data_IF_807153992466
#
_entry.id   IF_807153992466
#
_cell.length_a   1.000
_cell.length_b   1.000
_cell.length_c   1.000
_cell.angle_alpha   90.00
_cell.angle_beta   90.00
_cell.angle_gamma   90.00
#
_symmetry.space_group_name_H-M   'P 1'
#
loop_
_entity.id
_entity.type
_entity.pdbx_description
1 polymer ?
#
# COMPACT_ATOMS: atom_id res chain seq x y z
N UNK A 18 15.26 -21.91 -7.44
CA UNK A 18 16.27 -20.89 -7.15
C UNK A 18 15.70 -19.50 -7.32
N UNK A 19 14.76 -19.35 -8.26
CA UNK A 19 14.16 -18.06 -8.52
C UNK A 19 13.15 -17.66 -7.44
N UNK A 20 12.53 -18.62 -6.76
CA UNK A 20 11.55 -18.31 -5.74
C UNK A 20 12.16 -17.67 -4.50
N UNK A 21 13.49 -17.70 -4.37
CA UNK A 21 14.13 -17.04 -3.23
C UNK A 21 13.88 -15.54 -3.26
N UNK A 22 13.95 -14.93 -4.44
CA UNK A 22 13.68 -13.49 -4.55
C UNK A 22 12.24 -13.19 -4.16
N UNK A 23 11.30 -14.03 -4.61
CA UNK A 23 9.90 -13.85 -4.24
C UNK A 23 9.71 -13.95 -2.73
N UNK A 24 10.39 -14.93 -2.10
CA UNK A 24 10.30 -15.06 -0.65
C UNK A 24 10.86 -13.83 0.06
N UNK A 25 11.99 -13.31 -0.44
CA UNK A 25 12.59 -12.13 0.16
C UNK A 25 11.64 -10.94 0.06
N UNK A 26 11.03 -10.74 -1.11
CA UNK A 26 10.09 -9.65 -1.29
C UNK A 26 8.88 -9.81 -0.38
N UNK A 27 8.36 -11.04 -0.28
CA UNK A 27 7.25 -11.32 0.62
C UNK A 27 7.59 -10.92 2.04
N UNK A 28 8.74 -11.38 2.53
CA UNK A 28 9.13 -11.10 3.91
C UNK A 28 9.31 -9.60 4.13
N UNK A 29 9.96 -8.92 3.18
CA UNK A 29 10.21 -7.49 3.35
C UNK A 29 8.90 -6.70 3.38
N UNK A 30 7.99 -7.00 2.45
CA UNK A 30 6.71 -6.31 2.43
C UNK A 30 5.89 -6.58 3.69
N UNK A 31 5.87 -7.84 4.14
CA UNK A 31 5.14 -8.19 5.36
C UNK A 31 5.72 -7.45 6.55
N UNK A 32 7.04 -7.39 6.64
CA UNK A 32 7.69 -6.69 7.74
C UNK A 32 7.35 -5.20 7.73
N UNK A 33 7.43 -4.58 6.55
CA UNK A 33 7.14 -3.15 6.47
C UNK A 33 5.69 -2.85 6.83
N UNK A 34 4.76 -3.66 6.32
CA UNK A 34 3.35 -3.42 6.63
C UNK A 34 3.05 -3.67 8.11
N UNK A 35 3.67 -4.71 8.69
CA UNK A 35 3.46 -4.98 10.11
C UNK A 35 4.00 -3.83 10.97
N UNK A 36 5.16 -3.29 10.61
CA UNK A 36 5.69 -2.14 11.33
C UNK A 36 4.78 -0.92 11.17
N UNK A 37 4.26 -0.71 9.97
CA UNK A 37 3.39 0.45 9.74
C UNK A 37 2.11 0.36 10.54
N UNK A 38 1.49 -0.83 10.57
CA UNK A 38 0.17 -0.97 11.18
C UNK A 38 0.22 -1.02 12.70
N UNK A 39 1.38 -1.26 13.30
CA UNK A 39 1.45 -1.32 14.75
C UNK A 39 1.34 0.06 15.39
N UNK A 40 1.50 1.12 14.61
CA UNK A 40 1.49 2.47 15.17
C UNK A 40 0.06 2.98 15.33
N UNK A 41 -0.90 2.31 14.66
CA UNK A 41 -2.29 2.77 14.72
C UNK A 41 -2.87 2.74 16.14
N UNK A 42 -2.77 1.64 16.90
CA UNK A 42 -3.41 1.64 18.23
C UNK A 42 -2.66 2.42 19.29
N UNK A 43 -1.35 2.60 19.16
CA UNK A 43 -0.55 3.26 20.17
C UNK A 43 -0.11 4.62 19.64
N UNK A 44 -0.39 5.67 20.41
CA UNK A 44 -0.09 7.04 20.00
C UNK A 44 0.87 7.64 21.02
N UNK A 45 1.75 8.56 20.64
CA UNK A 45 2.61 9.21 21.63
C UNK A 45 1.85 9.92 22.74
N UNK A 46 0.71 10.54 22.42
CA UNK A 46 -0.12 11.13 23.46
C UNK A 46 -0.92 10.06 24.21
N UNK A 47 -1.26 8.96 23.53
CA UNK A 47 -2.00 7.89 24.19
C UNK A 47 -1.17 7.21 25.27
N UNK A 48 0.12 7.00 25.01
CA UNK A 48 0.96 6.29 25.98
C UNK A 48 1.21 7.13 27.22
N UNK A 49 1.21 8.45 27.09
CA UNK A 49 1.42 9.33 28.24
C UNK A 49 0.23 9.29 29.18
N UNK A 125 -5.01 22.16 18.34
CA UNK A 125 -4.80 21.50 17.06
C UNK A 125 -3.91 20.26 17.22
N UNK A 126 -4.07 19.57 18.35
CA UNK A 126 -3.28 18.37 18.60
C UNK A 126 -3.59 17.28 17.59
N UNK A 127 -4.87 17.12 17.22
CA UNK A 127 -5.23 16.09 16.25
C UNK A 127 -4.63 16.37 14.89
N UNK A 128 -4.35 17.64 14.57
CA UNK A 128 -3.65 17.96 13.33
C UNK A 128 -2.26 17.34 13.32
N UNK A 129 -1.54 17.48 14.43
CA UNK A 129 -0.23 16.85 14.55
C UNK A 129 -0.34 15.33 14.56
N UNK A 130 -1.42 14.80 15.16
CA UNK A 130 -1.64 13.36 15.15
C UNK A 130 -1.78 12.85 13.71
N UNK A 131 -2.56 13.57 12.90
CA UNK A 131 -2.66 13.22 11.49
C UNK A 131 -1.35 13.35 10.76
N UNK A 132 -0.61 14.43 11.02
CA UNK A 132 0.70 14.62 10.40
C UNK A 132 1.66 13.50 10.77
N UNK A 133 1.46 12.88 11.93
CA UNK A 133 2.35 11.81 12.37
C UNK A 133 2.40 10.67 11.35
N UNK A 134 1.25 10.27 10.82
CA UNK A 134 1.24 9.24 9.79
C UNK A 134 1.21 9.80 8.37
N UNK A 135 0.96 11.11 8.21
CA UNK A 135 1.09 11.70 6.89
C UNK A 135 2.54 11.91 6.49
N UNK A 136 3.44 12.05 7.47
CA UNK A 136 4.84 12.32 7.18
C UNK A 136 5.48 11.19 6.40
N UNK A 137 5.14 9.94 6.73
CA UNK A 137 5.70 8.80 6.02
C UNK A 137 5.32 8.84 4.54
N UNK A 138 4.05 9.08 4.24
CA UNK A 138 3.62 9.15 2.85
C UNK A 138 4.28 10.31 2.13
N UNK A 139 4.38 11.46 2.79
CA UNK A 139 4.99 12.62 2.14
C UNK A 139 6.46 12.36 1.83
N UNK A 140 7.21 11.77 2.77
CA UNK A 140 8.62 11.52 2.50
C UNK A 140 8.79 10.42 1.46
N UNK A 141 7.89 9.44 1.43
CA UNK A 141 7.94 8.44 0.36
C UNK A 141 7.75 9.09 -1.00
N UNK A 142 6.76 9.97 -1.11
CA UNK A 142 6.53 10.67 -2.38
C UNK A 142 7.73 11.53 -2.76
N UNK A 143 8.34 12.21 -1.79
CA UNK A 143 9.48 13.05 -2.10
C UNK A 143 10.71 12.25 -2.49
N UNK A 144 10.90 11.06 -1.91
CA UNK A 144 12.13 10.30 -2.08
C UNK A 144 12.10 9.32 -3.25
N UNK A 145 10.95 8.74 -3.59
CA UNK A 145 10.93 7.69 -4.60
C UNK A 145 11.45 8.13 -5.96
N UNK A 146 11.03 9.25 -6.55
CA UNK A 146 11.51 9.60 -7.89
C UNK A 146 13.01 9.82 -7.96
N UNK A 147 13.63 10.34 -6.90
CA UNK A 147 15.07 10.58 -6.93
C UNK A 147 15.84 9.26 -6.86
N UNK A 148 15.39 8.33 -6.02
CA UNK A 148 16.06 7.03 -5.91
C UNK A 148 15.68 6.08 -7.02
N UNK A 149 14.74 6.46 -7.88
CA UNK A 149 14.37 5.66 -9.02
C UNK A 149 15.51 5.32 -9.97
N UNK A 150 16.08 6.34 -10.64
CA UNK A 150 17.09 6.06 -11.66
C UNK A 150 18.38 5.44 -11.13
N UNK A 151 18.64 5.55 -9.82
CA UNK A 151 19.85 4.94 -9.27
C UNK A 151 19.81 3.43 -9.42
N UNK A 152 18.61 2.85 -9.40
CA UNK A 152 18.48 1.41 -9.61
C UNK A 152 18.99 1.01 -10.98
N UNK A 153 18.59 1.75 -12.02
CA UNK A 153 19.10 1.48 -13.35
C UNK A 153 20.59 1.78 -13.46
N UNK A 154 21.04 2.83 -12.77
CA UNK A 154 22.44 3.23 -12.90
C UNK A 154 23.38 2.19 -12.29
N UNK A 155 22.98 1.60 -11.16
CA UNK A 155 23.82 0.66 -10.42
C UNK A 155 23.21 -0.74 -10.37
N UNK A 156 22.04 -0.86 -9.77
CA UNK A 156 21.43 -2.17 -9.59
C UNK A 156 20.31 -2.09 -8.57
N UNK A 157 19.76 -3.26 -8.24
CA UNK A 157 18.69 -3.35 -7.26
C UNK A 157 19.04 -4.15 -6.03
N UNK A 158 20.00 -5.08 -6.11
CA UNK A 158 20.37 -5.86 -4.93
C UNK A 158 21.05 -4.99 -3.88
N UNK A 159 21.89 -4.05 -4.30
CA UNK A 159 22.52 -3.12 -3.37
C UNK A 159 21.47 -2.23 -2.72
N UNK A 160 20.50 -1.66 -3.46
CA UNK A 160 19.39 -0.98 -2.78
C UNK A 160 18.61 -1.87 -1.83
N UNK A 161 18.44 -3.15 -2.16
CA UNK A 161 17.76 -4.05 -1.23
C UNK A 161 18.55 -4.20 0.06
N UNK A 162 19.86 -4.39 -0.04
CA UNK A 162 20.70 -4.50 1.14
C UNK A 162 20.68 -3.21 1.95
N UNK A 163 20.71 -2.07 1.27
CA UNK A 163 20.63 -0.79 1.96
C UNK A 163 19.28 -0.60 2.65
N UNK A 164 18.19 -1.06 2.02
CA UNK A 164 16.90 -1.00 2.68
C UNK A 164 16.85 -1.85 3.93
N UNK A 165 17.42 -3.06 3.86
CA UNK A 165 17.54 -3.87 5.06
C UNK A 165 18.34 -3.16 6.14
N UNK A 166 19.45 -2.54 5.76
CA UNK A 166 20.31 -1.86 6.74
C UNK A 166 19.57 -0.69 7.39
N UNK A 167 18.89 0.12 6.59
CA UNK A 167 18.20 1.29 7.14
C UNK A 167 17.03 0.86 8.01
N UNK A 168 16.31 -0.20 7.61
CA UNK A 168 15.24 -0.71 8.46
C UNK A 168 15.80 -1.21 9.80
N UNK A 169 16.91 -1.95 9.74
CA UNK A 169 17.51 -2.47 10.97
C UNK A 169 17.95 -1.35 11.90
N UNK A 170 18.55 -0.30 11.34
CA UNK A 170 19.04 0.79 12.21
C UNK A 170 17.91 1.70 12.66
N UNK A 171 16.79 1.72 11.95
CA UNK A 171 15.70 2.63 12.29
C UNK A 171 14.68 2.02 13.24
N UNK A 172 14.42 0.72 13.13
CA UNK A 172 13.38 0.10 13.95
C UNK A 172 13.72 0.17 15.44
N UNK A 173 14.99 -0.06 15.80
CA UNK A 173 15.37 -0.13 17.20
C UNK A 173 15.14 1.20 17.90
N UNK A 174 15.27 2.31 17.18
CA UNK A 174 15.17 3.63 17.80
C UNK A 174 13.80 3.88 18.43
N UNK A 175 12.77 3.13 18.01
CA UNK A 175 11.45 3.30 18.63
C UNK A 175 11.45 2.88 20.09
N UNK A 176 12.42 2.06 20.50
CA UNK A 176 12.44 1.57 21.88
C UNK A 176 12.61 2.71 22.88
N UNK A 177 13.47 3.67 22.57
CA UNK A 177 13.74 4.81 23.45
C UNK A 177 13.34 6.08 22.70
N UNK A 178 12.13 6.55 22.93
CA UNK A 178 11.61 7.76 22.30
C UNK A 178 11.37 8.83 23.36
N UNK A 179 11.95 10.01 23.14
CA UNK A 179 11.86 11.09 24.10
C UNK A 179 10.82 12.13 23.78
N UNK A 180 10.76 12.56 22.52
CA UNK A 180 9.88 13.64 22.11
C UNK A 180 9.18 13.25 20.81
N UNK A 181 8.04 13.89 20.55
CA UNK A 181 7.22 13.55 19.39
C UNK A 181 7.97 13.80 18.08
N UNK A 182 8.77 14.87 18.02
CA UNK A 182 9.56 15.13 16.82
C UNK A 182 10.50 13.98 16.50
N UNK A 183 11.02 13.32 17.53
CA UNK A 183 11.82 12.11 17.30
C UNK A 183 10.97 11.02 16.66
N UNK A 184 9.69 10.91 17.07
CA UNK A 184 8.79 9.96 16.43
C UNK A 184 8.57 10.31 14.96
N UNK A 185 8.42 11.61 14.66
CA UNK A 185 8.28 12.02 13.27
C UNK A 185 9.52 11.66 12.45
N UNK A 186 10.70 11.88 13.02
CA UNK A 186 11.93 11.54 12.33
C UNK A 186 12.01 10.03 12.09
N UNK A 187 11.65 9.24 13.11
CA UNK A 187 11.67 7.79 12.97
C UNK A 187 10.69 7.34 11.89
N UNK A 188 9.51 7.96 11.84
CA UNK A 188 8.55 7.69 10.79
C UNK A 188 9.09 8.01 9.40
N UNK A 189 9.78 9.15 9.25
CA UNK A 189 10.37 9.49 7.96
C UNK A 189 11.43 8.48 7.54
N UNK A 190 12.28 8.08 8.48
CA UNK A 190 13.31 7.08 8.18
C UNK A 190 12.69 5.75 7.79
N UNK A 191 11.67 5.31 8.52
CA UNK A 191 10.98 4.07 8.17
C UNK A 191 10.31 4.19 6.81
N UNK A 192 9.74 5.35 6.49
CA UNK A 192 9.10 5.51 5.20
C UNK A 192 10.08 5.44 4.04
N UNK A 193 11.23 6.11 4.17
CA UNK A 193 12.21 6.06 3.08
C UNK A 193 12.78 4.66 2.95
N UNK A 194 13.00 3.98 4.08
CA UNK A 194 13.46 2.60 4.01
C UNK A 194 12.47 1.68 3.33
N UNK A 195 11.18 1.83 3.66
CA UNK A 195 10.14 1.01 3.05
C UNK A 195 10.03 1.31 1.55
N UNK A 196 10.15 2.59 1.17
CA UNK A 196 10.12 2.93 -0.26
C UNK A 196 11.28 2.28 -0.99
N UNK A 197 12.48 2.34 -0.43
CA UNK A 197 13.64 1.73 -1.07
C UNK A 197 13.45 0.22 -1.19
N UNK A 198 13.02 -0.43 -0.11
CA UNK A 198 12.83 -1.88 -0.14
C UNK A 198 11.77 -2.27 -1.16
N UNK A 199 10.65 -1.56 -1.20
CA UNK A 199 9.57 -1.90 -2.12
C UNK A 199 10.00 -1.71 -3.57
N UNK A 200 10.67 -0.60 -3.87
CA UNK A 200 11.08 -0.37 -5.27
C UNK A 200 12.12 -1.39 -5.69
N UNK A 201 13.07 -1.72 -4.80
CA UNK A 201 14.07 -2.74 -5.15
C UNK A 201 13.42 -4.09 -5.38
N UNK A 202 12.48 -4.48 -4.50
CA UNK A 202 11.82 -5.75 -4.67
C UNK A 202 11.01 -5.84 -5.93
N UNK A 203 10.22 -4.80 -6.22
CA UNK A 203 9.42 -4.80 -7.44
C UNK A 203 10.30 -4.83 -8.69
N UNK A 204 11.39 -4.05 -8.69
CA UNK A 204 12.27 -4.07 -9.84
C UNK A 204 12.93 -5.42 -10.06
N UNK A 205 13.44 -6.03 -8.99
CA UNK A 205 14.07 -7.33 -9.12
C UNK A 205 13.07 -8.39 -9.57
N UNK A 206 11.86 -8.36 -9.00
CA UNK A 206 10.84 -9.34 -9.38
C UNK A 206 10.44 -9.16 -10.84
N UNK A 207 10.31 -7.91 -11.30
CA UNK A 207 9.99 -7.68 -12.71
C UNK A 207 11.12 -8.16 -13.62
N UNK A 208 12.37 -7.93 -13.22
CA UNK A 208 13.49 -8.29 -14.07
C UNK A 208 13.72 -9.80 -14.14
N UNK A 209 13.51 -10.51 -13.04
CA UNK A 209 13.87 -11.93 -13.01
C UNK A 209 12.92 -12.74 -13.89
N UNK A 210 11.63 -12.41 -13.88
CA UNK A 210 10.63 -13.16 -14.63
C UNK A 210 10.14 -12.31 -15.80
N UNK A 211 10.26 -12.86 -17.01
CA UNK A 211 9.82 -12.18 -18.23
C UNK A 211 8.53 -12.76 -18.79
N UNK A 212 7.87 -13.64 -18.05
CA UNK A 212 6.62 -14.27 -18.48
C UNK A 212 5.45 -13.55 -17.83
N UNK A 213 4.40 -13.30 -18.62
CA UNK A 213 3.31 -12.45 -18.15
C UNK A 213 2.53 -13.09 -17.00
N UNK A 214 2.10 -14.35 -17.17
CA UNK A 214 1.28 -14.97 -16.13
C UNK A 214 2.07 -15.21 -14.86
N UNK A 215 3.33 -15.63 -14.98
CA UNK A 215 4.16 -15.82 -13.80
C UNK A 215 4.43 -14.50 -13.10
N UNK A 216 4.67 -13.43 -13.86
CA UNK A 216 4.85 -12.11 -13.27
C UNK A 216 3.59 -11.67 -12.52
N UNK A 217 2.43 -11.88 -13.13
CA UNK A 217 1.18 -11.53 -12.46
C UNK A 217 0.98 -12.33 -11.19
N UNK A 218 1.28 -13.63 -11.23
CA UNK A 218 1.16 -14.46 -10.03
C UNK A 218 2.10 -13.98 -8.94
N UNK A 219 3.35 -13.66 -9.30
CA UNK A 219 4.32 -13.21 -8.31
C UNK A 219 3.89 -11.90 -7.66
N UNK A 220 3.42 -10.95 -8.46
CA UNK A 220 3.01 -9.67 -7.89
C UNK A 220 1.71 -9.78 -7.12
N UNK A 221 0.83 -10.71 -7.52
CA UNK A 221 -0.34 -11.00 -6.70
C UNK A 221 0.05 -11.61 -5.37
N UNK A 222 1.09 -12.44 -5.36
CA UNK A 222 1.60 -12.99 -4.10
C UNK A 222 2.16 -11.87 -3.23
N UNK A 223 2.87 -10.92 -3.85
CA UNK A 223 3.39 -9.78 -3.10
C UNK A 223 2.25 -8.96 -2.48
N UNK A 224 1.19 -8.71 -3.26
CA UNK A 224 0.04 -7.98 -2.74
C UNK A 224 -0.65 -8.75 -1.62
N UNK A 225 -0.76 -10.08 -1.76
CA UNK A 225 -1.31 -10.89 -0.70
C UNK A 225 -0.48 -10.86 0.56
N UNK A 226 0.85 -10.80 0.41
CA UNK A 226 1.70 -10.64 1.57
C UNK A 226 1.49 -9.30 2.26
N UNK A 227 1.34 -8.23 1.47
CA UNK A 227 1.00 -6.93 2.05
C UNK A 227 -0.32 -7.00 2.80
N UNK A 228 -1.31 -7.68 2.23
CA UNK A 228 -2.61 -7.83 2.88
C UNK A 228 -2.47 -8.61 4.18
N UNK A 229 -1.67 -9.68 4.18
CA UNK A 229 -1.45 -10.46 5.40
C UNK A 229 -0.81 -9.59 6.47
N UNK A 230 0.18 -8.79 6.09
CA UNK A 230 0.82 -7.93 7.06
C UNK A 230 -0.12 -6.91 7.67
N UNK A 231 -0.90 -6.24 6.81
CA UNK A 231 -1.82 -5.22 7.32
C UNK A 231 -2.92 -5.87 8.16
N UNK A 232 -3.27 -7.12 7.86
CA UNK A 232 -4.29 -7.82 8.65
C UNK A 232 -3.76 -8.23 10.01
N UNK A 233 -2.52 -8.77 10.06
CA UNK A 233 -2.01 -9.32 11.32
C UNK A 233 -1.31 -8.28 12.19
N UNK A 234 -1.06 -7.07 11.68
CA UNK A 234 -0.41 -6.06 12.47
C UNK A 234 -1.15 -5.66 13.74
N UNK A 235 -2.32 -5.05 13.59
CA UNK A 235 -3.03 -4.48 14.75
C UNK A 235 -3.34 -5.51 15.82
N UNK A 236 -3.90 -6.68 15.49
CA UNK A 236 -4.25 -7.62 16.58
C UNK A 236 -3.03 -8.15 17.30
N UNK A 237 -1.98 -8.50 16.58
CA UNK A 237 -0.75 -8.99 17.19
C UNK A 237 -0.15 -7.94 18.11
N UNK A 238 -0.07 -6.70 17.63
CA UNK A 238 0.45 -5.63 18.47
C UNK A 238 -0.39 -5.39 19.71
N UNK A 239 -1.71 -5.39 19.55
CA UNK A 239 -2.60 -5.16 20.69
C UNK A 239 -2.45 -6.27 21.73
N UNK A 240 -2.41 -7.52 21.29
CA UNK A 240 -2.31 -8.61 22.27
C UNK A 240 -0.94 -8.63 22.94
N UNK A 241 0.13 -8.30 22.21
CA UNK A 241 1.45 -8.31 22.83
C UNK A 241 1.76 -7.03 23.60
N UNK A 242 0.92 -5.99 23.50
CA UNK A 242 1.15 -4.79 24.28
C UNK A 242 1.09 -5.08 25.77
N UNK A 243 0.15 -5.93 26.20
CA UNK A 243 0.02 -6.27 27.60
C UNK A 243 0.91 -7.45 27.97
N UNK A 244 0.76 -8.57 27.29
CA UNK A 244 1.53 -9.77 27.58
C UNK A 244 2.99 -9.61 27.17
N UNK A 248 10.07 -1.84 25.17
CA UNK A 248 10.77 -3.07 24.79
C UNK A 248 9.79 -4.16 24.39
N UNK A 249 8.78 -4.36 25.23
CA UNK A 249 7.79 -5.40 24.99
C UNK A 249 7.04 -5.24 23.68
N UNK A 250 6.53 -4.05 23.30
CA UNK A 250 5.74 -3.97 22.07
C UNK A 250 6.49 -4.36 20.81
N UNK A 251 7.80 -4.12 20.75
CA UNK A 251 8.55 -4.28 19.50
C UNK A 251 9.63 -5.36 19.58
N UNK A 252 9.71 -6.12 20.67
CA UNK A 252 10.76 -7.12 20.79
C UNK A 252 10.59 -8.22 19.74
N UNK A 253 9.35 -8.60 19.45
CA UNK A 253 9.10 -9.64 18.46
C UNK A 253 9.56 -9.19 17.08
N UNK A 254 9.25 -7.94 16.71
CA UNK A 254 9.72 -7.43 15.42
C UNK A 254 11.25 -7.31 15.41
N UNK A 255 11.84 -6.89 16.53
CA UNK A 255 13.30 -6.75 16.60
C UNK A 255 13.99 -8.09 16.42
N UNK A 256 13.43 -9.17 16.96
CA UNK A 256 14.02 -10.48 16.77
C UNK A 256 13.60 -11.12 15.44
N UNK A 257 12.52 -10.63 14.82
CA UNK A 257 12.11 -11.18 13.53
C UNK A 257 12.91 -10.60 12.37
N UNK A 258 13.30 -9.33 12.46
CA UNK A 258 14.06 -8.72 11.37
C UNK A 258 15.41 -9.41 11.19
N UNK A 259 15.92 -10.04 12.25
CA UNK A 259 17.27 -10.61 12.20
C UNK A 259 17.39 -11.73 11.18
N UNK A 260 16.39 -12.62 11.13
CA UNK A 260 16.46 -13.74 10.20
C UNK A 260 16.37 -13.27 8.75
N UNK A 261 15.49 -12.30 8.47
CA UNK A 261 15.41 -11.75 7.13
C UNK A 261 16.71 -11.06 6.74
N UNK A 262 17.31 -10.31 7.66
CA UNK A 262 18.58 -9.68 7.37
C UNK A 262 19.68 -10.68 7.11
N UNK A 263 19.73 -11.75 7.90
CA UNK A 263 20.74 -12.79 7.69
C UNK A 263 20.57 -13.47 6.35
N UNK A 264 19.33 -13.78 5.97
CA UNK A 264 19.08 -14.41 4.67
C UNK A 264 19.48 -13.47 3.54
N UNK A 265 19.14 -12.19 3.65
CA UNK A 265 19.51 -11.22 2.62
C UNK A 265 21.03 -11.10 2.50
N UNK A 266 21.72 -11.09 3.64
CA UNK A 266 23.18 -11.01 3.60
C UNK A 266 23.78 -12.28 3.00
N UNK A 267 23.21 -13.44 3.30
CA UNK A 267 23.80 -14.69 2.85
C UNK A 267 23.55 -14.92 1.35
N UNK A 268 22.41 -14.45 0.84
CA UNK A 268 22.12 -14.65 -0.57
C UNK A 268 23.11 -13.90 -1.44
N UNK A 269 23.69 -12.82 -0.92
CA UNK A 269 24.69 -12.05 -1.67
C UNK A 269 26.09 -12.53 -1.30
N UNK A 285 13.71 10.56 -20.48
CA UNK A 285 13.18 9.26 -20.03
C UNK A 285 12.54 9.39 -18.65
N UNK A 286 12.99 10.39 -17.89
CA UNK A 286 12.43 10.60 -16.55
C UNK A 286 10.96 11.00 -16.62
N UNK A 287 10.60 11.85 -17.58
CA UNK A 287 9.23 12.31 -17.75
C UNK A 287 8.59 11.58 -18.92
N UNK A 288 7.29 11.31 -18.79
CA UNK A 288 6.53 10.61 -19.81
C UNK A 288 5.27 11.41 -20.13
N UNK A 289 5.03 11.66 -21.42
CA UNK A 289 3.83 12.35 -21.88
C UNK A 289 2.83 11.39 -22.51
N UNK A 290 3.00 10.09 -22.29
CA UNK A 290 2.12 9.09 -22.88
C UNK A 290 1.01 8.74 -21.91
N UNK A 291 -0.26 8.93 -22.27
CA UNK A 291 -1.35 8.66 -21.31
C UNK A 291 -1.57 7.19 -21.00
N UNK A 292 -0.95 6.28 -21.76
CA UNK A 292 -1.23 4.86 -21.58
C UNK A 292 -0.77 4.33 -20.24
N UNK A 293 0.15 5.02 -19.57
CA UNK A 293 0.58 4.63 -18.23
C UNK A 293 -0.12 5.54 -17.23
N UNK A 294 -0.38 6.78 -17.64
CA UNK A 294 -1.06 7.74 -16.79
C UNK A 294 -2.46 7.26 -16.41
N UNK A 295 -3.13 6.54 -17.31
CA UNK A 295 -4.46 6.04 -17.00
C UNK A 295 -4.41 5.07 -15.83
N UNK A 296 -3.46 4.12 -15.86
CA UNK A 296 -3.32 3.18 -14.76
C UNK A 296 -2.88 3.89 -13.49
N UNK A 297 -1.97 4.86 -13.61
CA UNK A 297 -1.52 5.60 -12.44
C UNK A 297 -2.69 6.30 -11.76
N UNK A 298 -3.51 7.01 -12.54
CA UNK A 298 -4.66 7.68 -11.96
C UNK A 298 -5.69 6.72 -11.40
N UNK A 299 -5.92 5.61 -12.09
CA UNK A 299 -6.89 4.63 -11.61
C UNK A 299 -6.48 4.07 -10.26
N UNK A 300 -5.22 3.64 -10.13
CA UNK A 300 -4.77 3.08 -8.86
C UNK A 300 -4.73 4.16 -7.78
N UNK A 301 -4.36 5.40 -8.17
CA UNK A 301 -4.34 6.49 -7.19
C UNK A 301 -5.71 6.75 -6.62
N UNK A 302 -6.74 6.80 -7.47
CA UNK A 302 -8.09 7.06 -6.98
C UNK A 302 -8.64 5.87 -6.20
N UNK A 303 -8.33 4.65 -6.66
CA UNK A 303 -8.81 3.46 -5.96
C UNK A 303 -8.21 3.37 -4.56
N UNK A 304 -6.96 3.81 -4.39
CA UNK A 304 -6.37 3.87 -3.06
C UNK A 304 -6.89 5.05 -2.26
N UNK A 305 -7.12 6.19 -2.93
CA UNK A 305 -7.65 7.37 -2.26
C UNK A 305 -9.02 7.10 -1.67
N UNK A 306 -9.79 6.19 -2.27
CA UNK A 306 -11.09 5.83 -1.71
C UNK A 306 -10.95 5.30 -0.29
N UNK A 307 -10.11 4.29 -0.08
CA UNK A 307 -9.94 3.73 1.26
C UNK A 307 -9.21 4.73 2.15
N UNK A 308 -8.32 5.53 1.57
CA UNK A 308 -7.61 6.54 2.36
C UNK A 308 -8.59 7.53 2.98
N UNK A 309 -9.58 7.97 2.21
CA UNK A 309 -10.60 8.87 2.73
C UNK A 309 -11.55 8.14 3.68
N UNK A 310 -11.83 6.87 3.39
CA UNK A 310 -12.80 6.13 4.20
C UNK A 310 -12.24 5.81 5.58
N UNK A 311 -10.91 5.71 5.70
CA UNK A 311 -10.31 5.25 6.96
C UNK A 311 -10.62 6.15 8.15
N UNK A 312 -10.43 7.48 8.09
CA UNK A 312 -10.65 8.27 9.32
C UNK A 312 -12.08 8.73 9.49
N UNK A 313 -12.90 8.71 8.44
CA UNK A 313 -14.25 9.25 8.53
C UNK A 313 -15.17 8.33 9.33
N UNK A 314 -14.95 7.02 9.24
CA UNK A 314 -15.84 6.06 9.90
C UNK A 314 -15.91 6.24 11.42
N UNK A 315 -14.81 6.43 12.14
CA UNK A 315 -14.93 6.61 13.60
C UNK A 315 -15.85 7.76 14.01
N UNK A 316 -15.97 8.80 13.18
CA UNK A 316 -16.91 9.88 13.50
C UNK A 316 -18.33 9.36 13.55
N UNK A 317 -18.73 8.59 12.54
CA UNK A 317 -20.07 8.00 12.53
C UNK A 317 -20.23 7.00 13.67
N UNK A 318 -19.18 6.21 13.95
CA UNK A 318 -19.26 5.25 15.05
C UNK A 318 -19.49 5.95 16.38
N UNK A 319 -18.79 7.08 16.61
CA UNK A 319 -18.95 7.81 17.86
C UNK A 319 -20.31 8.49 17.94
N UNK A 320 -20.76 9.11 16.86
CA UNK A 320 -22.07 9.76 16.87
C UNK A 320 -23.21 8.76 16.94
N UNK A 321 -22.97 7.50 16.61
CA UNK A 321 -23.96 6.44 16.75
C UNK A 321 -23.67 5.51 17.92
N UNK A 322 -22.57 5.74 18.65
CA UNK A 322 -22.19 4.89 19.78
C UNK A 322 -22.11 3.42 19.41
N UNK A 331 -11.05 -2.85 14.41
CA UNK A 331 -12.11 -3.81 14.11
C UNK A 331 -12.94 -3.31 12.94
N UNK A 332 -12.85 -2.00 12.66
CA UNK A 332 -13.60 -1.44 11.54
C UNK A 332 -12.98 -1.83 10.20
N UNK A 333 -11.65 -1.91 10.14
CA UNK A 333 -10.96 -2.28 8.91
C UNK A 333 -10.66 -3.78 8.81
N UNK A 334 -11.04 -4.55 9.83
CA UNK A 334 -10.83 -6.00 9.77
C UNK A 334 -11.60 -6.66 8.63
N UNK A 335 -12.90 -6.39 8.41
CA UNK A 335 -13.55 -6.98 7.23
C UNK A 335 -12.91 -6.57 5.92
N UNK A 336 -12.47 -5.31 5.81
CA UNK A 336 -11.82 -4.85 4.58
C UNK A 336 -10.52 -5.62 4.34
N UNK A 337 -9.71 -5.79 5.39
CA UNK A 337 -8.46 -6.54 5.24
C UNK A 337 -8.72 -7.99 4.90
N UNK A 338 -9.73 -8.59 5.55
CA UNK A 338 -10.09 -9.98 5.26
C UNK A 338 -10.48 -10.13 3.79
N UNK A 339 -11.33 -9.23 3.29
CA UNK A 339 -11.75 -9.30 1.90
C UNK A 339 -10.58 -9.08 0.95
N UNK A 340 -9.71 -8.12 1.26
CA UNK A 340 -8.54 -7.86 0.44
C UNK A 340 -7.70 -9.12 0.31
N UNK A 341 -7.38 -9.76 1.44
CA UNK A 341 -6.54 -10.95 1.41
C UNK A 341 -7.23 -12.10 0.69
N UNK A 342 -8.53 -12.31 0.95
CA UNK A 342 -9.25 -13.42 0.34
C UNK A 342 -9.59 -13.18 -1.12
N UNK A 343 -9.41 -11.96 -1.62
CA UNK A 343 -9.71 -11.69 -3.02
C UNK A 343 -8.49 -11.57 -3.91
N UNK A 344 -7.42 -10.95 -3.41
CA UNK A 344 -6.25 -10.69 -4.25
C UNK A 344 -5.66 -11.98 -4.81
N UNK A 345 -5.26 -12.89 -3.93
CA UNK A 345 -4.60 -14.11 -4.37
C UNK A 345 -5.51 -15.02 -5.16
N UNK A 346 -6.82 -14.93 -4.94
CA UNK A 346 -7.74 -15.85 -5.61
C UNK A 346 -8.19 -15.32 -6.97
N UNK A 347 -8.14 -14.00 -7.18
CA UNK A 347 -8.56 -13.43 -8.45
C UNK A 347 -7.40 -12.88 -9.28
N UNK A 348 -6.17 -12.97 -8.78
CA UNK A 348 -5.02 -12.56 -9.55
C UNK A 348 -4.76 -13.42 -10.78
N UNK A 349 -4.41 -14.69 -10.57
CA UNK A 349 -4.00 -15.53 -11.72
C UNK A 349 -5.09 -15.73 -12.76
N UNK A 350 -6.36 -15.78 -12.35
CA UNK A 350 -7.42 -16.06 -13.33
C UNK A 350 -7.60 -14.92 -14.32
N UNK A 351 -7.16 -13.71 -13.98
CA UNK A 351 -7.32 -12.57 -14.88
C UNK A 351 -6.51 -12.72 -16.16
N UNK A 352 -5.48 -13.57 -16.15
CA UNK A 352 -4.65 -13.76 -17.35
C UNK A 352 -5.38 -14.54 -18.43
N UNK A 353 -6.47 -15.24 -18.09
CA UNK A 353 -7.18 -16.03 -19.08
C UNK A 353 -7.76 -15.16 -20.18
N UNK A 354 -8.34 -14.02 -19.83
CA UNK A 354 -8.93 -13.11 -20.78
C UNK A 354 -8.27 -11.73 -20.66
N UNK A 355 -8.81 -10.76 -21.39
CA UNK A 355 -8.24 -9.42 -21.42
C UNK A 355 -8.46 -8.67 -20.12
N UNK A 356 -7.70 -7.58 -19.99
CA UNK A 356 -7.76 -6.75 -18.79
C UNK A 356 -8.89 -5.73 -18.82
N UNK A 357 -9.59 -5.60 -19.95
CA UNK A 357 -10.68 -4.63 -20.05
C UNK A 357 -11.76 -4.93 -19.01
N UNK A 358 -12.39 -6.10 -19.14
CA UNK A 358 -13.55 -6.43 -18.32
C UNK A 358 -13.19 -6.48 -16.84
N UNK A 359 -12.02 -7.04 -16.51
CA UNK A 359 -11.64 -7.17 -15.10
C UNK A 359 -11.52 -5.80 -14.43
N UNK A 360 -10.73 -4.91 -15.04
CA UNK A 360 -10.55 -3.57 -14.46
C UNK A 360 -11.85 -2.80 -14.43
N UNK A 361 -12.64 -2.87 -15.52
CA UNK A 361 -13.89 -2.13 -15.58
C UNK A 361 -14.86 -2.60 -14.50
N UNK A 362 -14.99 -3.91 -14.35
CA UNK A 362 -15.88 -4.47 -13.33
C UNK A 362 -15.40 -4.12 -11.93
N UNK A 363 -14.08 -4.16 -11.70
CA UNK A 363 -13.57 -3.78 -10.40
C UNK A 363 -13.86 -2.33 -10.06
N UNK A 364 -13.66 -1.44 -11.02
CA UNK A 364 -13.95 -0.02 -10.77
C UNK A 364 -15.43 0.21 -10.53
N UNK A 365 -16.29 -0.44 -11.32
CA UNK A 365 -17.73 -0.30 -11.10
C UNK A 365 -18.12 -0.82 -9.72
N UNK A 366 -17.54 -1.96 -9.33
CA UNK A 366 -17.86 -2.54 -8.02
C UNK A 366 -17.43 -1.63 -6.89
N UNK A 367 -16.21 -1.07 -6.97
CA UNK A 367 -15.76 -0.21 -5.88
C UNK A 367 -16.58 1.07 -5.85
N UNK A 368 -16.96 1.60 -7.01
CA UNK A 368 -17.82 2.78 -7.01
C UNK A 368 -19.18 2.52 -6.38
N UNK A 369 -19.81 1.41 -6.74
CA UNK A 369 -21.10 1.06 -6.16
C UNK A 369 -20.98 0.86 -4.66
N UNK A 370 -19.94 0.15 -4.22
CA UNK A 370 -19.76 -0.09 -2.79
C UNK A 370 -19.55 1.20 -2.03
N UNK A 371 -18.72 2.11 -2.57
CA UNK A 371 -18.46 3.37 -1.88
C UNK A 371 -19.71 4.23 -1.84
N UNK A 372 -20.50 4.23 -2.90
CA UNK A 372 -21.74 5.01 -2.91
C UNK A 372 -22.75 4.43 -1.92
N UNK A 373 -22.80 3.11 -1.80
CA UNK A 373 -23.82 2.48 -0.97
C UNK A 373 -23.41 2.37 0.50
N UNK A 374 -22.10 2.36 0.79
CA UNK A 374 -21.65 2.13 2.17
C UNK A 374 -22.07 3.22 3.15
N UNK A 375 -21.96 4.52 2.84
CA UNK A 375 -22.01 5.51 3.94
C UNK A 375 -23.34 5.53 4.69
N UNK A 376 -24.45 5.66 3.99
CA UNK A 376 -25.74 5.67 4.66
C UNK A 376 -26.05 4.28 5.21
N UNK A 377 -26.44 4.22 6.47
CA UNK A 377 -26.73 2.94 7.13
C UNK A 377 -27.74 3.18 8.24
N UNK A 378 -28.90 2.54 8.14
CA UNK A 378 -29.90 2.67 9.20
C UNK A 378 -29.42 2.02 10.49
N UNK A 379 -28.71 0.89 10.38
CA UNK A 379 -28.13 0.21 11.52
C UNK A 379 -26.64 0.04 11.30
N UNK A 380 -25.92 -0.18 12.40
CA UNK A 380 -24.47 -0.31 12.35
C UNK A 380 -24.01 -1.76 12.35
N UNK A 381 -24.87 -2.72 12.69
CA UNK A 381 -24.46 -4.12 12.68
C UNK A 381 -24.11 -4.58 11.28
N UNK A 382 -24.91 -4.20 10.28
CA UNK A 382 -24.62 -4.49 8.90
C UNK A 382 -23.75 -3.48 8.19
N UNK A 383 -23.23 -2.49 8.93
CA UNK A 383 -22.37 -1.49 8.32
C UNK A 383 -21.02 -2.07 7.90
N UNK A 384 -20.60 -3.17 8.54
CA UNK A 384 -19.29 -3.74 8.24
C UNK A 384 -19.34 -4.60 6.98
N UNK A 385 -20.53 -5.06 6.59
CA UNK A 385 -20.64 -5.91 5.40
C UNK A 385 -20.17 -5.23 4.11
N UNK A 386 -20.54 -3.98 3.82
CA UNK A 386 -20.05 -3.35 2.57
C UNK A 386 -18.53 -3.23 2.52
N UNK A 387 -17.85 -3.18 3.66
CA UNK A 387 -16.40 -3.12 3.65
C UNK A 387 -15.80 -4.34 2.98
N UNK A 388 -16.47 -5.48 3.05
CA UNK A 388 -16.04 -6.67 2.32
C UNK A 388 -16.02 -6.40 0.81
N UNK A 389 -17.09 -5.81 0.30
CA UNK A 389 -17.13 -5.47 -1.12
C UNK A 389 -16.07 -4.45 -1.49
N UNK A 390 -15.87 -3.45 -0.63
CA UNK A 390 -14.85 -2.44 -0.91
C UNK A 390 -13.47 -3.07 -1.00
N UNK A 391 -13.14 -3.94 -0.03
CA UNK A 391 -11.84 -4.57 -0.02
C UNK A 391 -11.65 -5.51 -1.21
N UNK A 392 -12.66 -6.31 -1.53
CA UNK A 392 -12.56 -7.17 -2.68
C UNK A 392 -12.32 -6.37 -3.96
N UNK A 393 -13.05 -5.26 -4.12
CA UNK A 393 -12.93 -4.46 -5.32
C UNK A 393 -11.54 -3.82 -5.43
N UNK A 394 -11.05 -3.21 -4.33
CA UNK A 394 -9.75 -2.55 -4.39
C UNK A 394 -8.66 -3.57 -4.66
N UNK A 395 -8.72 -4.72 -4.00
CA UNK A 395 -7.72 -5.75 -4.23
C UNK A 395 -7.75 -6.27 -5.67
N UNK A 396 -8.94 -6.51 -6.20
CA UNK A 396 -9.05 -6.98 -7.57
C UNK A 396 -8.47 -5.95 -8.55
N UNK A 397 -8.82 -4.67 -8.35
CA UNK A 397 -8.34 -3.63 -9.25
C UNK A 397 -6.83 -3.55 -9.21
N UNK A 398 -6.25 -3.53 -8.01
CA UNK A 398 -4.80 -3.41 -7.90
C UNK A 398 -4.09 -4.61 -8.51
N UNK A 399 -4.57 -5.82 -8.21
CA UNK A 399 -3.92 -7.02 -8.72
C UNK A 399 -4.01 -7.08 -10.25
N UNK A 400 -5.17 -6.75 -10.81
CA UNK A 400 -5.32 -6.79 -12.26
C UNK A 400 -4.46 -5.73 -12.93
N UNK A 401 -4.37 -4.54 -12.34
CA UNK A 401 -3.69 -3.41 -12.97
C UNK A 401 -2.18 -3.45 -12.79
N UNK A 402 -1.66 -4.20 -11.83
CA UNK A 402 -0.21 -4.17 -11.60
C UNK A 402 0.62 -4.63 -12.80
N UNK A 403 0.33 -5.76 -13.45
CA UNK A 403 1.21 -6.20 -14.55
C UNK A 403 1.00 -5.44 -15.86
N UNK A 404 -0.05 -4.62 -15.98
CA UNK A 404 -0.26 -3.88 -17.21
C UNK A 404 0.88 -2.91 -17.44
N UNK A 405 1.41 -2.32 -16.37
CA UNK A 405 2.54 -1.41 -16.50
C UNK A 405 3.78 -2.14 -17.02
N UNK A 406 4.04 -3.35 -16.52
CA UNK A 406 5.15 -4.13 -17.04
C UNK A 406 4.95 -4.52 -18.50
N UNK A 407 3.71 -4.84 -18.87
CA UNK A 407 3.41 -5.12 -20.26
C UNK A 407 3.70 -3.91 -21.14
N UNK A 408 3.32 -2.71 -20.68
CA UNK A 408 3.59 -1.50 -21.44
C UNK A 408 5.10 -1.25 -21.54
N UNK A 409 5.84 -1.52 -20.46
CA UNK A 409 7.29 -1.39 -20.51
C UNK A 409 7.88 -2.32 -21.55
N UNK A 410 7.39 -3.56 -21.60
CA UNK A 410 7.82 -4.49 -22.64
C UNK A 410 7.48 -3.95 -24.03
N UNK A 411 6.33 -3.30 -24.17
CA UNK A 411 6.01 -2.62 -25.42
C UNK A 411 6.98 -1.48 -25.69
N UNK A 412 7.36 -0.74 -24.65
CA UNK A 412 8.30 0.36 -24.80
C UNK A 412 9.71 -0.16 -25.09
N UNK A 413 10.52 0.69 -25.72
CA UNK A 413 11.89 0.30 -26.06
C UNK A 413 12.70 -0.01 -24.81
N UNK A 414 12.54 0.81 -23.76
CA UNK A 414 13.28 0.60 -22.53
C UNK A 414 12.80 -0.69 -21.86
N UNK A 415 13.75 -1.52 -21.43
CA UNK A 415 13.44 -2.77 -20.76
C UNK A 415 13.68 -2.73 -19.26
N UNK A 416 13.93 -1.53 -18.71
CA UNK A 416 14.16 -1.36 -17.28
C UNK A 416 12.86 -0.87 -16.65
N UNK A 417 12.40 -1.59 -15.63
CA UNK A 417 11.11 -1.34 -15.00
C UNK A 417 11.20 -0.41 -13.80
N UNK A 418 12.39 0.10 -13.49
CA UNK A 418 12.55 0.87 -12.25
C UNK A 418 11.73 2.14 -12.24
N UNK A 419 11.79 2.92 -13.31
CA UNK A 419 11.12 4.21 -13.33
C UNK A 419 9.60 4.05 -13.36
N UNK A 420 9.10 3.09 -14.13
CA UNK A 420 7.65 2.90 -14.23
C UNK A 420 7.09 2.40 -12.90
N UNK A 421 7.79 1.48 -12.24
CA UNK A 421 7.34 1.03 -10.92
C UNK A 421 7.49 2.12 -9.88
N UNK A 422 8.47 3.01 -10.04
CA UNK A 422 8.56 4.18 -9.16
C UNK A 422 7.34 5.07 -9.33
N UNK A 423 6.92 5.30 -10.58
CA UNK A 423 5.70 6.07 -10.83
C UNK A 423 4.49 5.36 -10.22
N UNK A 424 4.46 4.02 -10.34
CA UNK A 424 3.37 3.26 -9.74
C UNK A 424 3.31 3.45 -8.24
N UNK A 425 4.46 3.40 -7.57
CA UNK A 425 4.50 3.59 -6.12
C UNK A 425 4.12 5.01 -5.73
N UNK A 426 4.54 6.00 -6.54
CA UNK A 426 4.14 7.37 -6.27
C UNK A 426 2.64 7.52 -6.35
N UNK A 427 2.03 6.93 -7.39
CA UNK A 427 0.57 6.96 -7.48
C UNK A 427 -0.08 6.20 -6.32
N UNK A 428 0.55 5.11 -5.87
CA UNK A 428 0.02 4.36 -4.74
C UNK A 428 -0.01 5.21 -3.47
N UNK A 429 1.06 5.97 -3.23
CA UNK A 429 1.20 6.75 -2.00
C UNK A 429 0.60 8.14 -2.09
N UNK A 430 0.18 8.58 -3.29
CA UNK A 430 -0.39 9.92 -3.41
C UNK A 430 -1.63 10.09 -2.55
N UNK A 431 -2.51 9.09 -2.54
CA UNK A 431 -3.70 9.18 -1.70
C UNK A 431 -3.37 9.19 -0.21
N UNK A 432 -2.42 8.34 0.20
CA UNK A 432 -2.03 8.34 1.61
C UNK A 432 -1.35 9.64 2.00
N UNK A 433 -0.82 10.38 1.03
CA UNK A 433 -0.15 11.64 1.35
C UNK A 433 -1.10 12.63 2.03
N UNK A 434 -2.25 12.90 1.41
CA UNK A 434 -3.15 13.88 1.97
C UNK A 434 -4.62 13.46 1.86
N UNK A 435 -4.94 12.21 2.15
CA UNK A 435 -6.32 11.80 2.30
C UNK A 435 -7.02 12.47 3.47
N UNK A 436 -6.62 12.13 4.69
CA UNK A 436 -7.31 12.68 5.88
C UNK A 436 -6.96 14.11 6.20
N UNK A 437 -6.29 14.84 5.30
CA UNK A 437 -5.91 16.22 5.61
C UNK A 437 -7.13 17.12 5.81
N UNK A 438 -8.13 16.98 4.94
CA UNK A 438 -9.34 17.81 5.00
C UNK A 438 -10.53 17.06 5.57
N UNK A 439 -10.31 16.16 6.53
CA UNK A 439 -11.41 15.37 7.06
C UNK A 439 -12.46 16.21 7.74
N UNK A 440 -12.03 17.14 8.59
CA UNK A 440 -12.99 18.00 9.28
C UNK A 440 -13.75 18.91 8.33
N UNK A 441 -13.05 19.47 7.34
CA UNK A 441 -13.71 20.32 6.36
C UNK A 441 -14.75 19.54 5.56
N UNK A 442 -14.40 18.32 5.14
CA UNK A 442 -15.35 17.49 4.42
C UNK A 442 -16.54 17.14 5.29
N UNK A 443 -16.29 16.80 6.55
CA UNK A 443 -17.37 16.45 7.48
C UNK A 443 -18.33 17.62 7.67
N UNK A 444 -17.77 18.83 7.84
CA UNK A 444 -18.64 20.01 7.93
C UNK A 444 -19.40 20.23 6.64
N UNK A 445 -18.74 20.01 5.51
CA UNK A 445 -19.38 20.18 4.20
C UNK A 445 -20.47 19.15 3.98
N UNK A 450 -27.01 16.05 0.10
CA UNK A 450 -25.74 15.86 -0.59
C UNK A 450 -24.77 15.10 0.31
N UNK A 451 -24.31 13.94 -0.19
CA UNK A 451 -23.46 13.07 0.61
C UNK A 451 -22.08 13.68 0.81
N UNK A 452 -21.49 13.39 1.96
CA UNK A 452 -20.15 13.87 2.28
C UNK A 452 -19.08 13.23 1.40
N UNK A 453 -19.35 12.07 0.83
CA UNK A 453 -18.40 11.37 -0.03
C UNK A 453 -18.97 11.30 -1.45
N UNK A 454 -18.15 11.74 -2.42
CA UNK A 454 -18.58 11.78 -3.82
C UNK A 454 -17.52 11.10 -4.68
N UNK A 455 -16.53 10.50 -4.02
CA UNK A 455 -15.42 9.86 -4.73
C UNK A 455 -15.91 8.72 -5.63
N UNK A 456 -17.01 8.07 -5.27
CA UNK A 456 -17.54 7.00 -6.10
C UNK A 456 -17.96 7.47 -7.48
N UNK A 457 -18.55 8.66 -7.55
CA UNK A 457 -18.96 9.22 -8.84
C UNK A 457 -17.74 9.48 -9.71
N UNK A 458 -16.70 10.06 -9.13
CA UNK A 458 -15.47 10.32 -9.88
C UNK A 458 -14.87 9.01 -10.37
N UNK A 459 -14.85 7.99 -9.51
CA UNK A 459 -14.29 6.70 -9.89
C UNK A 459 -15.08 6.07 -11.04
N UNK A 460 -16.41 6.10 -10.94
CA UNK A 460 -17.22 5.46 -11.98
C UNK A 460 -17.12 6.22 -13.30
N UNK A 461 -17.02 7.55 -13.25
CA UNK A 461 -16.88 8.30 -14.50
C UNK A 461 -15.49 8.15 -15.10
N UNK A 462 -14.47 7.91 -14.27
CA UNK A 462 -13.13 7.65 -14.79
C UNK A 462 -12.95 6.20 -15.25
N UNK A 463 -13.83 5.30 -14.82
CA UNK A 463 -13.75 3.90 -15.20
C UNK A 463 -13.71 3.65 -16.72
N UNK A 464 -14.57 4.26 -17.54
CA UNK A 464 -14.55 3.93 -18.98
C UNK A 464 -13.29 4.38 -19.70
N UNK A 465 -12.40 5.13 -19.04
CA UNK A 465 -11.16 5.53 -19.70
C UNK A 465 -10.30 4.33 -20.05
N UNK A 466 -10.21 3.36 -19.14
CA UNK A 466 -9.40 2.16 -19.35
C UNK A 466 -10.15 1.06 -20.09
N UNK A 467 -11.24 1.41 -20.79
CA UNK A 467 -12.03 0.40 -21.48
C UNK A 467 -11.22 -0.29 -22.58
N UNK A 468 -10.43 0.47 -23.32
CA UNK A 468 -9.65 -0.07 -24.43
C UNK A 468 -8.19 -0.19 -24.03
N UNK A 469 -7.61 -1.36 -24.27
CA UNK A 469 -6.21 -1.62 -23.96
C UNK A 469 -5.59 -2.40 -25.10
N UNK A 470 -4.26 -2.32 -25.19
CA UNK A 470 -3.51 -3.03 -26.23
C UNK A 470 -3.70 -4.53 -26.13
#
# INVERSE_FOLDING_TARGET
MSMTEFTLLRWLREGRQSRKLILLIVFIALLLDNMLLTVVVPIIPSYLYSMTHESNNTHDGSIPPAAPSGFHSIFSYYDNTTVITTNFTSSDQLQQSALTPTTSPSLATPPASADCPKADSSLLNENVKVGLLFASKATVQLLTNPFIGPMTNRIGYQIPMFAGFCIMFVSTIMFAFSGTYTLLFIARSLQGIGSSCSSVAGMGMLASVYTDDEERGNAMGVALGGLAMGVLVGPPFGSILYEFVGKTAPFIVLAVLVLFDGALQLFVLQPSRVQPESQTGTPLLTLIRDPYILIAAGSICFANMAIAMLEPALPIWMMETMCSRKWQLGVAFLPASISYLLGTNIFGPLAHKMGRWLCAFIGMIMVGISIICVPFARNIYGLIAPNFGVGFAIGMVDSSMMPIMGYLVDLRHVSVYGSVYAIADVAFCMGFAFGPSAGGAIAKSIGFPWLMTIIGVVDILFAPLCLFLRSPPAREEKMAILMDHKCPVKTKMYTQNSGQPYYTGEEEESESDE
#
